data_IF_422301782117
#
_entry.id   IF_422301782117
#
_cell.length_a   1.000
_cell.length_b   1.000
_cell.length_c   1.000
_cell.angle_alpha   90.00
_cell.angle_beta   90.00
_cell.angle_gamma   90.00
#
_symmetry.space_group_name_H-M   'P 1'
#
loop_
_entity.id
_entity.type
_entity.pdbx_description
1 polymer ?
#
# COMPACT_ATOMS: atom_id res chain seq x y z
N UNK A 1 -28.58 12.23 58.70
CA UNK A 1 -27.88 13.10 58.27
C UNK A 1 -26.75 12.06 57.35
N UNK A 2 -27.08 11.36 56.28
CA UNK A 2 -26.51 10.10 55.91
C UNK A 2 -26.87 10.09 54.24
N UNK A 3 -27.19 10.80 53.69
CA UNK A 3 -27.76 11.17 52.15
C UNK A 3 -26.75 11.94 51.43
N UNK A 4 -26.33 12.77 52.16
CA UNK A 4 -24.62 13.55 52.06
C UNK A 4 -23.33 12.78 51.89
N UNK A 5 -23.22 11.72 52.77
CA UNK A 5 -21.94 10.77 52.72
C UNK A 5 -22.34 9.94 51.57
N UNK A 6 -23.30 9.48 51.32
CA UNK A 6 -23.90 8.01 50.15
C UNK A 6 -23.74 9.06 48.43
N UNK A 7 -23.87 9.95 48.62
CA UNK A 7 -24.15 10.88 47.33
C UNK A 7 -22.74 11.41 47.23
N UNK A 8 -21.59 11.60 48.16
CA UNK A 8 -20.03 12.16 47.72
C UNK A 8 -19.40 10.92 47.54
N UNK A 9 -19.56 9.30 47.78
CA UNK A 9 -18.78 8.45 47.49
C UNK A 9 -19.47 8.39 45.68
N UNK A 10 -20.58 8.60 45.52
CA UNK A 10 -21.22 8.42 44.10
C UNK A 10 -20.49 9.54 43.12
N UNK A 11 -20.59 10.46 43.48
CA UNK A 11 -20.14 11.89 42.74
C UNK A 11 -18.48 11.77 42.48
N UNK A 12 -17.52 11.33 43.58
CA UNK A 12 -16.25 10.80 42.96
C UNK A 12 -16.09 9.69 42.18
N UNK A 13 -16.98 8.97 42.08
CA UNK A 13 -16.78 7.71 41.14
C UNK A 13 -17.10 8.47 40.04
N UNK A 14 -18.07 9.29 39.94
CA UNK A 14 -19.02 10.03 38.10
C UNK A 14 -17.38 10.70 37.98
N UNK A 15 -16.92 11.65 38.53
CA UNK A 15 -15.85 12.57 38.98
C UNK A 15 -14.57 12.19 38.09
N UNK A 16 -13.94 10.37 38.90
CA UNK A 16 -13.14 10.05 38.29
C UNK A 16 -13.22 8.99 36.85
N UNK A 17 -14.88 8.48 36.60
CA UNK A 17 -15.15 7.96 35.26
C UNK A 17 -14.95 8.89 34.29
N UNK A 18 -15.80 10.20 34.52
CA UNK A 18 -15.42 11.53 33.78
C UNK A 18 -14.26 11.73 32.89
N UNK A 19 -12.89 11.90 33.80
CA UNK A 19 -11.51 12.66 33.77
C UNK A 19 -11.11 11.32 33.25
N UNK A 20 -11.17 9.78 33.18
CA UNK A 20 -10.43 9.26 32.54
C UNK A 20 -10.91 8.83 31.38
N UNK A 21 -12.34 8.75 30.97
CA UNK A 21 -13.12 8.92 30.06
C UNK A 21 -12.41 10.41 28.76
N UNK A 22 -12.20 11.21 29.62
CA UNK A 22 -11.97 12.95 28.56
C UNK A 22 -10.02 12.36 28.59
N UNK A 23 -9.33 11.77 29.81
CA UNK A 23 -7.95 11.62 29.49
C UNK A 23 -7.92 10.61 28.36
N UNK A 24 -8.75 9.30 28.32
CA UNK A 24 -8.71 8.45 26.99
C UNK A 24 -8.64 9.31 25.55
N UNK A 25 -9.84 10.23 25.60
CA UNK A 25 -10.08 10.77 24.15
C UNK A 25 -9.02 11.97 23.84
N UNK A 26 -8.21 12.69 25.07
CA UNK A 26 -6.89 13.70 24.65
C UNK A 26 -6.32 12.77 24.30
N UNK A 27 -6.24 11.40 24.97
CA UNK A 27 -4.72 11.06 24.71
C UNK A 27 -4.86 10.48 23.12
N UNK A 28 -5.99 9.88 22.88
CA UNK A 28 -6.29 9.32 21.44
C UNK A 28 -6.41 10.43 20.52
N UNK A 29 -6.35 11.76 20.98
CA UNK A 29 -6.38 13.04 19.96
C UNK A 29 -4.95 13.22 19.75
N UNK A 30 -4.23 13.13 20.81
CA UNK A 30 -2.78 13.84 21.04
C UNK A 30 -1.76 12.65 20.27
N UNK A 31 -2.31 11.55 20.75
CA UNK A 31 -1.86 10.22 19.66
C UNK A 31 -2.43 9.83 18.50
N UNK A 32 -2.76 10.85 18.13
CA UNK A 32 -3.53 10.84 15.95
C UNK A 32 -2.32 10.64 15.78
N UNK A 33 -1.91 9.11 15.13
CA UNK A 33 -0.70 8.81 14.42
C UNK A 33 -1.01 10.14 13.38
N UNK A 34 0.08 11.08 12.65
CA UNK A 34 0.10 12.01 12.18
C UNK A 34 -0.52 11.80 11.13
N UNK A 35 -1.43 12.24 10.40
CA UNK A 35 -2.27 11.66 9.28
C UNK A 35 -1.72 12.25 7.75
N UNK A 36 -0.59 13.07 8.13
CA UNK A 36 0.22 13.34 6.76
C UNK A 36 1.39 11.64 7.00
N UNK A 37 1.14 11.22 8.08
CA UNK A 37 1.88 9.44 7.31
C UNK A 37 1.29 8.36 7.99
N UNK A 38 -0.46 9.04 8.02
CA UNK A 38 -1.17 7.49 8.67
C UNK A 38 -1.93 7.46 6.70
N UNK A 39 -1.79 7.38 5.80
CA UNK A 39 -2.16 6.91 4.83
C UNK A 39 -1.33 6.18 3.58
N UNK A 40 -0.50 5.30 4.15
CA UNK A 40 0.89 4.47 3.73
C UNK A 40 0.76 3.03 3.57
N UNK A 41 0.15 2.91 5.02
CA UNK A 41 0.71 1.52 5.70
C UNK A 41 -0.81 0.61 5.50
N UNK A 42 -1.50 0.87 4.97
CA UNK A 42 -3.00 -0.58 4.80
C UNK A 42 -2.79 -1.22 3.18
N UNK A 43 -1.30 -1.11 2.86
CA UNK A 43 -1.41 -1.89 1.17
C UNK A 43 0.03 -2.50 1.16
N UNK A 44 0.93 -2.04 2.15
CA UNK A 44 2.73 -2.58 2.45
C UNK A 44 2.92 -2.86 3.49
N UNK A 45 2.43 -4.22 3.95
CA UNK A 45 3.12 -4.82 4.97
C UNK A 45 4.35 -5.27 3.79
N UNK A 46 5.53 -4.93 4.18
CA UNK A 46 6.77 -5.40 3.84
C UNK A 46 7.40 -5.51 4.65
N UNK A 47 6.92 -5.71 6.05
CA UNK A 47 7.37 -5.75 7.00
C UNK A 47 7.74 -7.78 7.22
N UNK A 48 7.65 -8.35 6.55
CA UNK A 48 8.29 -9.36 6.37
C UNK A 48 9.11 -9.74 5.07
N UNK A 49 9.81 -8.07 4.57
CA UNK A 49 10.52 -8.51 3.43
C UNK A 49 12.00 -9.69 3.66
N UNK A 50 12.29 -10.61 3.56
CA UNK A 50 13.42 -10.51 3.32
C UNK A 50 13.23 -10.04 1.59
N UNK A 51 14.23 -9.17 1.64
CA UNK A 51 14.82 -8.49 0.40
C UNK A 51 14.17 -9.33 -0.52
N UNK A 52 13.26 -9.04 -1.65
CA UNK A 52 13.01 -9.60 -2.93
C UNK A 52 14.39 -10.44 -3.34
N UNK A 53 15.64 -9.76 -3.29
CA UNK A 53 16.62 -9.91 -3.54
C UNK A 53 17.28 -11.34 -3.14
N UNK A 54 16.73 -11.13 -1.46
CA UNK A 54 17.58 -12.11 -0.96
C UNK A 54 16.53 -14.12 -1.57
N UNK A 55 15.52 -13.49 -1.74
CA UNK A 55 14.17 -14.76 -2.14
C UNK A 55 14.72 -15.32 -3.72
N UNK A 56 14.90 -13.91 -4.63
CA UNK A 56 15.50 -14.30 -5.46
C UNK A 56 16.67 -14.90 -6.15
N UNK A 57 17.40 -14.31 -5.33
CA UNK A 57 18.74 -15.16 -5.08
C UNK A 57 19.29 -16.44 -4.69
N UNK A 58 18.48 -16.74 -3.55
CA UNK A 58 18.18 -18.27 -3.40
C UNK A 58 17.34 -19.03 -4.08
N UNK A 59 16.65 -18.47 -4.86
CA UNK A 59 15.35 -19.60 -5.34
C UNK A 59 16.13 -19.65 -6.89
N UNK A 60 16.56 -18.74 -7.41
CA UNK A 60 17.44 -18.91 -8.80
C UNK A 60 18.65 -19.35 -9.08
N UNK A 61 19.37 -19.54 -7.79
CA UNK A 61 20.97 -19.44 -7.58
C UNK A 61 21.65 -18.67 -8.70
N UNK A 62 21.31 -17.35 -8.70
CA UNK A 62 21.96 -16.48 -9.60
C UNK A 62 23.66 -16.40 -9.15
N UNK A 63 24.07 -16.33 -10.16
CA UNK A 63 25.87 -16.22 -10.29
C UNK A 63 25.83 -14.95 -9.74
N UNK A 64 27.16 -14.63 -9.07
CA UNK A 64 27.80 -13.01 -9.00
C UNK A 64 27.59 -12.14 -9.89
N UNK A 65 27.83 -12.31 -10.98
CA UNK A 65 27.76 -11.45 -12.56
C UNK A 65 25.88 -11.26 -12.51
N UNK A 66 25.63 -12.33 -12.72
CA UNK A 66 23.38 -12.07 -12.88
C UNK A 66 23.59 -11.14 -11.89
N UNK A 67 23.27 -11.46 -10.28
CA UNK A 67 23.02 -10.96 -9.59
C UNK A 67 23.62 -9.21 -9.49
N UNK A 68 24.83 -8.90 -9.51
CA UNK A 68 24.90 -7.43 -10.33
C UNK A 68 24.38 -6.69 -11.21
N UNK A 69 23.68 -7.19 -12.57
CA UNK A 69 22.96 -6.96 -13.51
C UNK A 69 21.67 -6.47 -12.67
N UNK A 70 20.93 -8.17 -12.50
CA UNK A 70 20.12 -8.40 -11.79
C UNK A 70 19.58 -6.66 -10.67
N UNK A 71 20.22 -6.44 -9.93
CA UNK A 71 20.24 -5.40 -9.12
C UNK A 71 20.37 -4.00 -9.26
N UNK A 72 20.91 -3.99 -10.69
CA UNK A 72 20.98 -2.54 -11.27
C UNK A 72 19.79 -2.42 -12.10
N UNK A 73 19.30 -3.40 -12.75
CA UNK A 73 17.90 -3.38 -13.47
C UNK A 73 17.06 -2.77 -12.33
N UNK A 74 16.80 -3.34 -11.09
CA UNK A 74 16.33 -3.37 -9.92
C UNK A 74 16.45 -1.55 -9.78
N UNK A 75 17.49 -1.72 -9.24
CA UNK A 75 17.47 -0.31 -8.75
C UNK A 75 17.03 0.61 -9.50
N UNK A 76 17.07 0.56 -10.91
CA UNK A 76 16.55 1.30 -12.10
C UNK A 76 15.40 1.65 -12.48
N UNK A 77 14.19 0.41 -12.51
CA UNK A 77 13.36 0.19 -12.03
C UNK A 77 12.31 0.83 -11.03
N UNK A 78 12.97 0.64 -9.63
CA UNK A 78 12.38 1.51 -9.17
C UNK A 78 12.88 2.96 -8.60
N UNK A 79 13.85 3.73 -9.12
CA UNK A 79 13.44 4.78 -9.40
C UNK A 79 12.39 5.45 -10.49
N UNK A 80 12.38 4.83 -12.00
CA UNK A 80 11.36 5.16 -12.85
C UNK A 80 9.97 5.02 -12.30
N UNK A 81 9.67 4.15 -11.39
CA UNK A 81 8.35 3.08 -10.51
C UNK A 81 7.67 4.76 -9.97
N UNK A 82 9.18 5.14 -9.01
CA UNK A 82 9.24 6.14 -7.67
C UNK A 82 8.14 7.56 -8.35
N UNK A 83 8.44 8.03 -9.59
CA UNK A 83 7.72 9.05 -10.22
C UNK A 83 6.28 8.85 -10.64
N UNK A 84 6.37 7.56 -11.23
CA UNK A 84 4.80 7.90 -11.58
C UNK A 84 3.66 7.02 -10.72
N UNK A 85 4.66 6.25 -9.53
CA UNK A 85 3.79 6.73 -8.40
C UNK A 85 3.22 7.48 -7.88
N UNK A 86 4.05 8.97 -7.92
CA UNK A 86 4.23 10.00 -6.63
C UNK A 86 2.88 10.43 -7.64
N UNK A 87 2.89 10.95 -9.35
CA UNK A 87 2.19 11.26 -9.79
C UNK A 87 0.73 10.72 -9.59
N UNK A 88 0.11 9.24 -9.89
CA UNK A 88 -0.71 8.21 -9.69
C UNK A 88 -1.60 9.25 -8.33
N UNK A 89 -1.25 9.30 -7.45
CA UNK A 89 -0.76 9.60 -5.99
C UNK A 89 -1.68 10.60 -5.98
N UNK A 90 -0.93 11.60 -6.59
CA UNK A 90 -1.89 13.15 -6.66
C UNK A 90 -2.61 13.11 -7.35
N UNK A 91 -3.11 12.45 -8.67
CA UNK A 91 -3.69 12.66 -9.60
C UNK A 91 -5.48 11.32 -9.15
N UNK A 92 -5.23 10.81 -8.64
CA UNK A 92 -5.88 10.10 -7.50
C UNK A 92 -6.45 10.68 -6.06
N UNK A 93 -5.58 11.54 -5.95
CA UNK A 93 -6.43 12.33 -4.59
C UNK A 93 -7.33 13.37 -5.01
N UNK A 94 -6.90 14.27 -6.12
CA UNK A 94 -7.49 15.08 -6.95
C UNK A 94 -8.98 14.53 -7.56
N UNK A 95 -8.86 13.38 -7.97
CA UNK A 95 -10.17 12.87 -8.13
C UNK A 95 -11.04 12.04 -7.22
N UNK A 96 -10.32 12.11 -6.04
CA UNK A 96 -11.28 12.19 -4.83
C UNK A 96 -11.83 13.13 -4.28
N UNK A 97 -11.20 14.19 -4.47
CA UNK A 97 -11.19 15.92 -4.01
C UNK A 97 -12.56 15.71 -4.77
N UNK A 98 -12.80 15.90 -6.39
CA UNK A 98 -13.49 15.93 -6.91
C UNK A 98 -14.77 15.08 -6.81
N UNK A 99 -14.40 14.27 -6.38
CA UNK A 99 -15.62 13.08 -6.16
C UNK A 99 -16.71 13.38 -4.74
N UNK A 100 -15.75 14.54 -3.95
CA UNK A 100 -16.15 14.85 -2.85
C UNK A 100 -16.85 16.13 -2.53
N UNK A 101 -16.55 16.96 -3.68
CA UNK A 101 -17.25 18.35 -3.68
C UNK A 101 -18.35 18.12 -4.67
N UNK A 102 -19.24 18.98 -4.38
CA UNK A 102 -20.56 19.43 -4.87
C UNK A 102 -20.71 19.52 -6.58
N UNK A 103 -19.09 19.43 -7.19
CA UNK A 103 -18.98 20.04 -8.27
C UNK A 103 -19.46 18.91 -9.27
N UNK A 104 -20.45 18.40 -9.24
CA UNK A 104 -21.01 17.24 -9.94
C UNK A 104 -21.12 17.56 -11.71
N UNK A 105 -20.88 18.84 -12.17
CA UNK A 105 -21.64 19.31 -13.30
C UNK A 105 -20.07 19.44 -14.34
N UNK A 106 -18.88 18.86 -13.66
CA UNK A 106 -18.09 19.44 -14.88
C UNK A 106 -17.48 17.68 -15.10
N UNK A 107 -18.07 17.21 -16.20
CA UNK A 107 -17.84 16.49 -16.58
C UNK A 107 -16.38 16.12 -17.56
N UNK A 108 -16.11 17.33 -17.92
CA UNK A 108 -14.76 17.65 -18.95
C UNK A 108 -13.29 17.39 -17.76
N UNK A 109 -13.65 17.97 -16.63
CA UNK A 109 -12.73 17.63 -15.70
C UNK A 109 -12.66 16.45 -14.83
N UNK A 110 -13.70 15.78 -14.66
CA UNK A 110 -13.76 14.21 -14.60
C UNK A 110 -12.98 13.29 -15.25
N UNK A 111 -13.19 13.64 -17.02
CA UNK A 111 -13.09 12.67 -17.81
C UNK A 111 -11.34 12.99 -18.03
N UNK A 112 -10.77 14.22 -17.90
CA UNK A 112 -9.44 14.66 -17.58
C UNK A 112 -8.60 13.90 -16.69
N UNK A 113 -9.49 13.70 -15.40
CA UNK A 113 -8.40 12.90 -14.08
C UNK A 113 -8.40 11.80 -14.91
N UNK A 114 -9.46 10.71 -14.65
CA UNK A 114 -10.00 9.23 -15.27
C UNK A 114 -9.04 9.35 -16.20
N UNK A 115 -8.51 9.67 -17.23
CA UNK A 115 -7.37 9.39 -18.40
C UNK A 115 -5.68 9.80 -17.95
N UNK A 116 -5.38 10.92 -17.13
CA UNK A 116 -4.50 10.66 -16.89
C UNK A 116 -4.03 9.73 -15.66
N UNK A 117 -4.98 9.04 -15.07
CA UNK A 117 -4.85 7.72 -14.34
C UNK A 117 -4.34 6.47 -15.11
N UNK A 118 -5.34 6.68 -16.07
CA UNK A 118 -5.34 5.49 -17.06
C UNK A 118 -4.26 5.57 -17.85
N UNK A 119 -3.65 7.00 -18.09
CA UNK A 119 -2.13 7.17 -18.53
C UNK A 119 -0.96 6.32 -17.69
N UNK A 120 -0.95 6.81 -16.61
CA UNK A 120 0.06 6.48 -15.35
C UNK A 120 -0.02 4.89 -15.35
N UNK A 121 -1.39 4.38 -14.63
CA UNK A 121 -1.30 3.10 -14.97
C UNK A 121 -0.76 2.41 -16.12
N UNK A 122 -1.40 2.73 -17.05
CA UNK A 122 -1.00 2.21 -18.66
C UNK A 122 0.62 1.58 -18.76
N UNK A 123 1.05 3.18 -17.89
CA UNK A 123 2.88 3.43 -18.25
C UNK A 123 3.40 2.41 -16.90
N UNK A 124 3.31 1.84 -15.70
CA UNK A 124 3.28 1.49 -14.76
C UNK A 124 3.80 -0.44 -15.30
N UNK A 125 2.54 -0.28 -15.91
CA UNK A 125 2.30 -2.22 -16.39
C UNK A 125 3.19 -2.18 -17.40
N UNK A 126 3.50 -1.13 -18.61
CA UNK A 126 4.68 -1.12 -19.38
C UNK A 126 6.05 -1.28 -19.05
N UNK A 127 6.47 -0.35 -17.94
CA UNK A 127 8.00 -0.54 -17.31
C UNK A 127 7.99 -1.72 -16.51
N UNK A 128 6.98 -2.31 -15.75
CA UNK A 128 6.61 -3.23 -15.06
C UNK A 128 7.34 -5.29 -16.13
N UNK A 129 6.61 -4.61 -17.58
CA UNK A 129 6.35 -5.86 -18.44
C UNK A 129 8.18 -5.58 -19.09
N UNK A 130 8.16 -4.48 -19.16
CA UNK A 130 9.53 -4.35 -19.68
C UNK A 130 11.17 -4.65 -19.03
N UNK A 131 10.64 -4.89 -17.19
CA UNK A 131 11.56 -4.62 -16.49
C UNK A 131 11.59 -6.54 -16.46
N UNK A 132 10.51 -7.17 -16.31
CA UNK A 132 10.64 -8.48 -16.11
C UNK A 132 10.84 -9.14 -17.72
N UNK A 133 11.13 -8.52 -18.41
CA UNK A 133 11.54 -9.05 -19.83
C UNK A 133 13.13 -9.13 -19.72
N UNK A 134 13.72 -8.02 -18.98
CA UNK A 134 15.32 -7.56 -19.08
C UNK A 134 15.35 -8.41 -18.01
N UNK A 135 14.74 -8.94 -17.05
CA UNK A 135 15.75 -9.51 -16.02
C UNK A 135 15.04 -11.07 -16.24
N UNK A 136 14.84 -11.67 -17.16
CA UNK A 136 14.45 -12.65 -17.96
C UNK A 136 15.93 -13.22 -18.79
N UNK A 137 16.29 -11.87 -19.35
CA UNK A 137 17.56 -11.96 -20.59
C UNK A 137 18.45 -12.20 -19.95
N UNK A 138 18.42 -12.14 -18.30
CA UNK A 138 20.20 -12.42 -17.96
C UNK A 138 20.21 -13.51 -17.14
N UNK A 139 18.63 -14.63 -17.35
CA UNK A 139 19.12 -16.14 -16.61
C UNK A 139 18.89 -16.78 -17.90
N UNK A 140 19.52 -18.17 -17.59
CA UNK A 140 19.89 -19.53 -18.29
C UNK A 140 18.33 -20.10 -18.34
N UNK A 141 18.60 -20.89 -19.56
CA UNK A 141 16.93 -21.54 -19.38
C UNK A 141 16.64 -22.15 -18.51
N UNK A 142 17.15 -22.66 -17.33
CA UNK A 142 16.70 -23.69 -16.22
C UNK A 142 16.01 -22.13 -15.17
N UNK A 143 16.90 -21.41 -14.78
CA UNK A 143 16.56 -20.30 -14.23
C UNK A 143 15.58 -19.73 -14.64
N UNK A 144 15.42 -19.56 -16.08
CA UNK A 144 14.39 -18.86 -16.83
C UNK A 144 12.62 -19.51 -16.29
N UNK A 145 12.90 -21.33 -16.47
CA UNK A 145 11.33 -22.23 -15.91
C UNK A 145 11.37 -21.49 -14.62
N UNK A 146 12.17 -21.42 -13.67
CA UNK A 146 11.86 -21.25 -12.59
C UNK A 146 11.40 -19.60 -11.78
N UNK A 147 11.99 -19.12 -12.59
CA UNK A 147 11.37 -17.29 -12.62
C UNK A 147 10.12 -17.42 -13.38
N UNK A 148 9.44 -17.73 -14.59
CA UNK A 148 8.18 -18.02 -14.72
C UNK A 148 7.19 -18.95 -14.01
N UNK A 149 7.46 -19.80 -13.06
CA UNK A 149 6.89 -20.33 -12.00
C UNK A 149 6.54 -19.62 -10.66
N UNK A 150 7.72 -18.97 -10.78
CA UNK A 150 7.68 -18.21 -9.17
C UNK A 150 6.77 -16.75 -9.58
N UNK A 151 6.65 -16.49 -10.88
CA UNK A 151 6.28 -15.29 -11.21
C UNK A 151 4.21 -15.73 -11.37
N UNK A 152 4.27 -17.08 -11.82
CA UNK A 152 3.15 -17.54 -12.25
C UNK A 152 2.21 -17.32 -10.67
N UNK A 153 2.81 -17.74 -9.35
CA UNK A 153 2.92 -18.12 -7.84
C UNK A 153 2.26 -16.30 -7.51
N UNK A 154 3.50 -15.46 -7.71
CA UNK A 154 2.99 -14.28 -7.37
C UNK A 154 2.19 -13.68 -7.88
N UNK A 155 2.02 -13.64 -9.18
CA UNK A 155 0.78 -13.09 -9.70
C UNK A 155 -0.54 -13.46 -9.50
N UNK A 156 -0.90 -14.83 -9.35
CA UNK A 156 -2.02 -16.00 -9.80
C UNK A 156 -2.36 -15.34 -8.16
N UNK A 157 -1.83 -15.59 -6.40
CA UNK A 157 -2.10 -15.62 -5.54
C UNK A 157 -3.53 -14.78 -5.41
N UNK A 158 -3.21 -13.74 -5.91
CA UNK A 158 -3.94 -11.96 -5.87
C UNK A 158 -5.68 -12.66 -6.42
N UNK A 159 -5.84 -13.03 -7.40
CA UNK A 159 -6.97 -13.30 -8.02
C UNK A 159 -8.12 -14.59 -7.07
N UNK A 160 -7.23 -15.36 -6.72
CA UNK A 160 -7.86 -16.56 -5.66
C UNK A 160 -8.01 -15.71 -4.49
N UNK A 161 -8.30 -14.63 -3.99
CA UNK A 161 -7.99 -14.17 -2.43
C UNK A 161 -9.53 -13.14 -2.44
N UNK A 162 -9.49 -12.48 -4.01
CA UNK A 162 -10.91 -11.63 -4.05
C UNK A 162 -12.11 -12.68 -4.52
N UNK A 163 -11.47 -14.00 -4.80
CA UNK A 163 -13.14 -14.82 -5.52
C UNK A 163 -13.62 -15.54 -4.18
N UNK A 164 -13.11 -15.83 -2.80
CA UNK A 164 -13.41 -16.03 -1.76
C UNK A 164 -14.15 -15.49 -0.78
N UNK A 165 -13.69 -13.56 -0.87
CA UNK A 165 -14.62 -12.51 -0.55
C UNK A 165 -15.75 -12.65 -0.98
N UNK A 166 -15.90 -12.51 -2.33
CA UNK A 166 -17.31 -12.33 -3.01
C UNK A 166 -18.72 -13.99 -2.32
N UNK A 167 -18.22 -14.74 -2.41
CA UNK A 167 -19.05 -16.13 -1.36
C UNK A 167 -19.26 -15.50 -0.56
N UNK A 168 -19.00 -14.97 0.15
CA UNK A 168 -18.87 -15.24 1.93
C UNK A 168 -20.17 -13.67 2.08
N UNK A 169 -20.95 -13.21 1.60
CA UNK A 169 -21.63 -12.04 1.16
C UNK A 169 -23.11 -12.37 0.92
#
# INVERSE_FOLDING_TARGET
MDIEKKYRWSLTGFIIMVVINIGILLTLWMNLPDPRNGFSDRGNSFQDSRPMHEYFQERLNLTHAQLDTVSSLRRRHYRDMRENRRQLDEKRKAYIDFVMSERDDNEAFRDSLLNELTHHYTKMEREMFLHMREMRSVLDEEQQRAFGEMMKRSFGRNNVQQQRSHKRR
#
